data_IF_818467919858
#
_entry.id   IF_818467919858
#
_cell.length_a   1.000
_cell.length_b   1.000
_cell.length_c   1.000
_cell.angle_alpha   90.00
_cell.angle_beta   90.00
_cell.angle_gamma   90.00
#
_symmetry.space_group_name_H-M   'P 1'
#
loop_
_entity.id
_entity.type
_entity.pdbx_description
1 polymer ?
#
# COMPACT_ATOMS: atom_id res chain seq x y z
N UNK A 1 -7.47 5.25 -10.90
CA UNK A 1 -6.60 6.00 -9.88
C UNK A 1 -6.01 7.37 -10.65
N UNK A 2 -6.00 8.25 -10.20
CA UNK A 2 -4.65 9.22 -11.19
C UNK A 2 -3.85 8.47 -11.33
N UNK A 3 -3.78 8.28 -12.63
CA UNK A 3 -2.84 7.04 -12.62
C UNK A 3 -0.95 7.47 -12.54
N UNK A 4 -0.85 8.49 -12.46
CA UNK A 4 0.80 8.95 -12.69
C UNK A 4 1.54 8.91 -10.95
N UNK A 5 0.80 9.44 -9.92
CA UNK A 5 0.87 9.60 -8.59
C UNK A 5 1.70 8.77 -7.86
N UNK A 6 2.91 7.96 -8.07
CA UNK A 6 3.79 7.07 -7.87
C UNK A 6 4.17 7.86 -7.00
N UNK A 7 3.61 7.35 -5.65
CA UNK A 7 3.72 7.48 -4.08
C UNK A 7 5.24 7.46 -3.79
N UNK A 8 6.46 8.26 -4.06
CA UNK A 8 7.69 8.17 -3.67
C UNK A 8 7.97 7.64 -2.51
N UNK A 9 6.83 8.81 -1.27
CA UNK A 9 6.92 8.28 0.06
C UNK A 9 6.12 7.32 0.60
N UNK A 10 6.69 6.08 0.76
CA UNK A 10 5.23 5.09 1.38
C UNK A 10 5.24 4.88 2.66
N UNK A 11 5.90 5.87 3.35
CA UNK A 11 5.73 5.94 5.19
C UNK A 11 4.16 6.10 5.43
N UNK A 12 4.11 5.42 6.71
CA UNK A 12 2.75 5.50 7.14
C UNK A 12 2.32 6.95 7.21
N UNK A 13 3.03 7.84 8.02
CA UNK A 13 2.51 9.18 8.82
C UNK A 13 2.24 9.62 6.99
N UNK A 14 2.96 9.48 5.77
CA UNK A 14 2.93 10.42 4.84
C UNK A 14 1.92 9.62 3.95
N UNK A 15 1.22 8.32 4.08
CA UNK A 15 0.00 8.00 3.83
C UNK A 15 -1.01 8.63 3.98
N UNK A 16 -0.80 8.92 5.51
CA UNK A 16 -1.98 8.79 6.35
C UNK A 16 -2.00 10.42 6.30
N UNK A 17 -1.22 11.75 6.38
CA UNK A 17 -1.48 13.01 6.08
C UNK A 17 -2.11 13.03 4.47
N UNK A 18 -1.80 12.64 3.18
CA UNK A 18 -1.93 12.23 2.21
C UNK A 18 -3.66 12.13 2.04
N UNK A 19 -4.46 11.37 2.79
CA UNK A 19 -5.81 10.95 2.89
C UNK A 19 -6.46 11.60 4.16
N UNK A 20 -6.23 11.94 4.64
CA UNK A 20 -6.24 13.10 6.20
C UNK A 20 -6.75 14.36 5.87
N UNK A 21 -5.71 14.88 5.21
CA UNK A 21 -5.52 16.15 4.90
C UNK A 21 -5.08 17.08 3.56
N UNK A 22 -4.97 16.16 2.59
CA UNK A 22 -3.87 16.85 1.45
C UNK A 22 -5.39 16.04 -0.03
N UNK A 23 -5.05 15.79 -1.13
CA UNK A 23 -5.61 15.75 -2.00
C UNK A 23 -5.88 14.30 -2.07
N UNK A 24 -5.70 13.63 -1.69
CA UNK A 24 -6.41 12.32 -0.59
C UNK A 24 -7.51 12.26 -0.29
N UNK A 25 -7.76 13.02 0.05
CA UNK A 25 -9.59 13.36 1.06
C UNK A 25 -10.55 13.11 0.12
N UNK A 26 -9.76 13.94 -1.42
CA UNK A 26 -11.23 14.39 -2.38
C UNK A 26 -11.21 13.16 -3.68
N UNK A 27 -9.77 12.29 -3.73
CA UNK A 27 -10.38 11.31 -4.70
C UNK A 27 -11.46 10.58 -4.73
N UNK A 28 -12.53 10.28 -3.66
CA UNK A 28 -13.53 9.10 -3.89
C UNK A 28 -14.61 9.91 -2.94
N UNK A 29 -15.90 10.45 -3.70
CA UNK A 29 -17.22 10.92 -3.06
C UNK A 29 -17.52 10.12 -1.93
N UNK A 30 -18.55 10.25 -1.23
CA UNK A 30 -18.87 9.58 -0.21
C UNK A 30 -18.39 8.49 0.77
N UNK A 31 -17.24 8.82 0.52
CA UNK A 31 -16.28 8.08 1.78
C UNK A 31 -16.34 8.33 3.15
N UNK A 32 -16.72 6.93 3.66
CA UNK A 32 -16.76 7.05 5.14
C UNK A 32 -16.04 8.16 6.15
N UNK A 33 -16.51 8.98 7.09
CA UNK A 33 -15.81 10.08 7.44
C UNK A 33 -15.68 9.06 9.13
N UNK A 34 -14.19 9.45 9.24
CA UNK A 34 -13.54 8.75 10.24
C UNK A 34 -12.74 9.88 11.13
N UNK A 35 -13.39 10.18 12.55
CA UNK A 35 -13.28 11.81 13.77
C UNK A 35 -12.88 11.03 15.03
N UNK A 36 -12.16 11.93 15.65
CA UNK A 36 -12.19 11.71 16.87
C UNK A 36 -12.64 12.50 17.90
N UNK A 37 -13.27 11.54 18.31
CA UNK A 37 -14.40 11.97 19.78
C UNK A 37 -13.45 12.77 20.79
N UNK A 38 -12.60 12.53 21.05
CA UNK A 38 -12.18 13.15 22.30
C UNK A 38 -10.46 12.99 21.77
N UNK A 39 -10.19 14.40 21.04
CA UNK A 39 -8.60 14.67 20.77
C UNK A 39 -8.48 15.63 22.13
N UNK A 40 -7.46 14.85 22.82
CA UNK A 40 -6.54 15.27 23.50
C UNK A 40 -5.39 16.06 22.52
N UNK A 41 -4.74 17.27 23.01
CA UNK A 41 -3.67 17.67 22.02
C UNK A 41 -2.31 17.22 22.22
N UNK A 42 -2.30 15.65 22.62
CA UNK A 42 -1.27 15.01 22.24
C UNK A 42 -1.39 13.50 21.29
N UNK A 43 -2.86 13.55 20.70
CA UNK A 43 -3.16 12.66 19.40
C UNK A 43 -2.10 13.15 18.13
N UNK A 44 -1.83 12.19 17.75
CA UNK A 44 -0.87 12.27 16.73
C UNK A 44 0.51 12.79 17.12
N UNK A 45 1.12 13.19 17.99
CA UNK A 45 2.32 13.96 18.49
C UNK A 45 3.32 12.42 19.15
N UNK A 46 2.98 11.40 18.89
CA UNK A 46 3.97 10.20 19.38
C UNK A 46 3.71 9.52 18.67
N UNK A 47 4.93 8.50 18.36
CA UNK A 47 4.43 7.29 17.78
C UNK A 47 4.56 6.36 19.12
N UNK A 48 3.41 5.90 18.84
CA UNK A 48 3.18 4.56 19.84
C UNK A 48 1.88 3.37 18.60
N UNK A 49 2.21 2.32 19.42
CA UNK A 49 1.92 0.69 18.64
C UNK A 49 0.38 1.59 17.92
N UNK A 50 -0.71 2.03 19.25
CA UNK A 50 -1.89 2.79 19.11
C UNK A 50 -2.08 3.84 18.04
N UNK A 51 -1.42 4.28 17.73
CA UNK A 51 -1.31 5.48 17.13
C UNK A 51 -0.95 4.91 15.92
N UNK A 52 -0.22 3.68 15.53
CA UNK A 52 0.36 3.27 14.16
C UNK A 52 -0.38 2.42 13.59
N UNK A 53 -1.12 1.90 14.65
CA UNK A 53 -2.45 1.14 14.46
C UNK A 53 -3.86 1.37 13.84
N UNK A 54 -4.26 2.50 14.36
CA UNK A 54 -4.99 3.82 13.90
C UNK A 54 -4.67 4.15 12.77
N UNK A 55 -3.24 4.60 12.31
CA UNK A 55 -3.10 4.94 11.25
C UNK A 55 -3.41 4.16 10.13
N UNK A 56 -2.71 2.94 10.37
CA UNK A 56 -2.80 1.79 8.91
C UNK A 56 -4.29 1.71 9.27
N UNK A 57 -5.16 1.37 10.16
CA UNK A 57 -6.77 1.35 10.47
C UNK A 57 -7.62 2.35 9.08
N UNK A 58 -6.88 3.26 9.49
CA UNK A 58 -7.62 4.71 8.57
C UNK A 58 -7.18 4.42 7.11
N UNK A 59 -5.73 4.26 6.74
CA UNK A 59 -5.74 3.83 5.01
C UNK A 59 -6.33 2.73 4.62
N UNK A 60 -6.56 1.62 5.58
CA UNK A 60 -6.84 0.52 4.96
C UNK A 60 -8.67 0.51 4.86
N UNK A 61 -9.45 1.36 5.76
CA UNK A 61 -10.65 1.60 4.99
C UNK A 61 -10.60 3.18 3.81
N UNK A 62 -9.91 3.83 4.12
CA UNK A 62 -9.62 4.67 2.48
C UNK A 62 -9.27 3.90 1.05
N UNK A 63 -8.36 2.96 1.17
CA UNK A 63 -7.81 2.35 0.37
C UNK A 63 -9.07 1.06 0.18
N UNK A 64 -9.94 0.98 1.10
CA UNK A 64 -10.79 -0.36 0.58
C UNK A 64 -11.93 0.75 -0.23
N UNK A 65 -12.32 1.42 0.14
CA UNK A 65 -12.99 2.40 -0.67
C UNK A 65 -12.81 2.77 -2.17
N UNK A 66 -11.89 3.19 -2.29
CA UNK A 66 -11.05 3.57 -3.33
C UNK A 66 -11.06 2.31 -4.51
N UNK A 67 -10.75 1.29 -3.93
CA UNK A 67 -11.08 -0.37 -4.84
C UNK A 67 -12.56 -0.31 -5.15
N UNK A 68 -13.68 -0.24 -4.06
CA UNK A 68 -14.96 -0.37 -4.45
C UNK A 68 -15.47 0.61 -5.42
N UNK A 69 -15.24 2.14 -5.24
CA UNK A 69 -15.49 3.08 -5.69
C UNK A 69 -15.36 3.14 -7.33
N UNK A 70 -14.18 2.28 -7.97
CA UNK A 70 -13.38 2.01 -9.30
C UNK A 70 -14.32 1.24 -10.05
N UNK A 71 -15.20 0.30 -9.47
CA UNK A 71 -16.03 -0.66 -9.99
C UNK A 71 -17.64 -0.28 -9.50
N UNK A 72 -17.73 0.44 -8.89
CA UNK A 72 -19.51 0.53 -8.86
C UNK A 72 -19.41 2.35 -8.75
N UNK A 73 -21.10 2.77 -9.54
CA UNK A 73 -21.09 4.32 -9.40
C UNK A 73 -20.81 5.25 -8.15
N UNK A 74 -20.51 6.37 -8.43
CA UNK A 74 -20.13 7.05 -7.26
C UNK A 74 -21.48 7.73 -6.42
N UNK A 75 -22.70 7.20 -6.25
CA UNK A 75 -23.81 7.26 -5.70
C UNK A 75 -23.91 6.00 -5.12
N UNK A 76 -23.41 5.02 -5.25
CA UNK A 76 -23.57 4.10 -4.57
C UNK A 76 -22.75 4.14 -2.81
N UNK A 77 -23.78 3.85 -1.86
CA UNK A 77 -23.65 3.70 -0.66
C UNK A 77 -22.88 1.87 -0.33
N UNK A 78 -22.27 1.63 0.44
CA UNK A 78 -21.05 0.60 0.37
C UNK A 78 -21.39 0.37 2.21
N UNK A 79 -21.83 -0.84 2.30
CA UNK A 79 -21.83 -1.49 3.90
C UNK A 79 -20.19 -2.49 4.30
N UNK A 80 -20.30 -2.30 5.66
CA UNK A 80 -18.61 -2.89 5.81
C UNK A 80 -17.94 -3.93 5.27
N UNK A 81 -19.57 -4.98 4.96
CA UNK A 81 -18.75 -6.64 4.37
C UNK A 81 -18.61 -6.17 2.97
N UNK A 82 -18.42 -5.04 2.16
CA UNK A 82 -18.46 -4.90 0.88
C UNK A 82 -16.92 -4.19 0.70
N UNK A 83 -16.27 -3.38 1.79
CA UNK A 83 -14.79 -2.92 2.00
C UNK A 83 -13.97 -4.31 2.23
N UNK A 84 -14.47 -5.43 2.72
CA UNK A 84 -13.82 -6.48 3.73
C UNK A 84 -13.57 -7.32 2.23
N UNK A 85 -14.99 -7.65 1.04
CA UNK A 85 -14.90 -8.07 -0.39
C UNK A 85 -14.01 -7.44 -1.38
N UNK A 86 -13.91 -6.13 -1.11
CA UNK A 86 -12.88 -5.36 -2.06
C UNK A 86 -11.28 -5.66 -2.41
N UNK A 87 -11.25 -5.75 -0.96
CA UNK A 87 -10.22 -6.65 -0.33
C UNK A 87 -9.20 -7.78 -0.20
N UNK A 88 -10.32 -8.93 -0.65
CA UNK A 88 -10.71 -10.30 -0.79
C UNK A 88 -9.02 -10.56 -1.80
N UNK A 89 -8.43 -10.02 -2.36
CA UNK A 89 -7.41 -10.39 -3.50
C UNK A 89 -6.43 -9.80 -2.52
N UNK A 90 -5.96 -9.50 -1.38
CA UNK A 90 -4.79 -8.64 -0.54
C UNK A 90 -4.87 -9.61 0.76
N UNK A 91 -5.71 -10.63 0.64
CA UNK A 91 -6.04 -11.53 2.04
C UNK A 91 -4.36 -12.21 2.23
N UNK A 92 -4.15 -12.37 3.33
CA UNK A 92 -2.85 -13.23 3.98
C UNK A 92 -1.82 -12.69 3.00
N UNK A 93 -1.99 -12.08 2.33
CA UNK A 93 -0.22 -11.36 1.71
C UNK A 93 0.49 -10.57 2.61
N UNK A 94 1.76 -10.58 2.39
CA UNK A 94 2.79 -10.12 3.71
C UNK A 94 3.31 -9.32 1.98
N UNK A 95 3.66 -7.93 2.52
CA UNK A 95 4.27 -7.14 1.62
C UNK A 95 5.85 -7.23 2.58
N UNK A 96 6.46 -7.24 1.43
CA UNK A 96 8.09 -7.47 0.92
C UNK A 96 8.91 -6.56 0.73
N UNK A 97 9.98 -6.10 1.63
CA UNK A 97 10.68 -4.84 1.39
C UNK A 97 11.84 -5.74 1.12
N UNK A 98 12.86 -5.26 -0.42
CA UNK A 98 13.82 -5.30 -0.99
C UNK A 98 14.60 -7.28 -0.76
N UNK A 99 13.04 -7.34 -1.19
CA UNK A 99 13.39 -8.69 -1.51
C UNK A 99 12.63 -9.07 -3.31
N UNK A 100 13.39 -10.58 -3.37
CA UNK A 100 13.03 -10.95 -5.18
C UNK A 100 12.01 -11.34 -5.38
N UNK A 101 10.84 -11.13 -4.40
CA UNK A 101 9.52 -11.37 -4.97
C UNK A 101 8.71 -10.52 -3.93
N UNK A 102 7.50 -9.79 -4.48
CA UNK A 102 7.27 -8.72 -3.73
C UNK A 102 6.58 -8.99 -2.70
N UNK A 103 5.73 -10.09 -2.30
CA UNK A 103 4.89 -10.29 -1.59
C UNK A 103 5.00 -12.10 -0.89
N UNK A 104 4.73 -12.61 0.38
CA UNK A 104 4.26 -13.98 0.40
C UNK A 104 3.10 -13.87 0.73
N UNK A 105 2.57 -15.13 0.37
CA UNK A 105 1.07 -15.60 0.54
C UNK A 105 1.11 -16.72 1.23
N UNK A 106 0.52 -16.60 2.70
CA UNK A 106 0.10 -17.62 3.19
C UNK A 106 -0.78 -18.82 3.56
N UNK A 107 -1.67 -18.46 1.95
CA UNK A 107 -2.54 -19.39 1.56
C UNK A 107 -2.36 -20.13 0.52
N UNK A 108 -1.26 -19.60 -0.29
CA UNK A 108 -1.22 -20.25 -1.86
C UNK A 108 0.59 -19.72 -1.52
N UNK A 109 0.84 -20.10 -3.27
CA UNK A 109 2.44 -20.03 -3.49
C UNK A 109 2.57 -19.01 -3.46
N UNK A 110 4.09 -18.43 -3.32
CA UNK A 110 4.15 -17.40 -3.29
C UNK A 110 4.72 -16.54 -5.11
N UNK A 111 4.72 -15.28 -5.42
CA UNK A 111 3.92 -15.13 -6.56
C UNK A 111 5.77 -15.50 -7.28
N UNK A 112 5.87 -14.94 -8.72
CA UNK A 112 7.23 -15.58 -9.64
C UNK A 112 8.17 -14.26 -9.12
N UNK A 113 9.56 -14.51 -9.18
CA UNK A 113 10.54 -13.32 -8.76
C UNK A 113 10.38 -12.53 -9.75
N UNK A 114 10.31 -10.96 -9.23
CA UNK A 114 10.63 -9.99 -9.87
C UNK A 114 11.96 -9.50 -10.48
N UNK A 115 12.79 -10.36 -9.98
CA UNK A 115 14.43 -10.06 -10.01
C UNK A 115 14.56 -10.36 -11.29
N UNK A 116 15.60 -9.43 -12.40
CA UNK A 116 16.81 -9.94 -13.75
C UNK A 116 16.64 -11.02 -13.33
N UNK A 117 17.01 -12.44 -13.94
CA UNK A 117 17.88 -13.09 -14.48
C UNK A 117 19.31 -12.88 -14.15
N UNK A 118 20.02 -13.72 -13.44
CA UNK A 118 21.41 -13.44 -13.23
C UNK A 118 22.07 -12.82 -15.10
N UNK A 119 22.87 -11.70 -15.25
CA UNK A 119 23.82 -12.21 -16.12
C UNK A 119 25.03 -12.95 -15.69
N UNK A 120 25.00 -14.05 -16.95
CA UNK A 120 26.09 -14.90 -16.88
C UNK A 120 27.32 -14.45 -17.64
N UNK A 121 28.39 -13.87 -17.68
CA UNK A 121 29.06 -14.02 -18.73
C UNK A 121 30.05 -14.46 -18.29
N UNK A 122 30.41 -15.48 -20.16
CA UNK A 122 31.55 -15.99 -19.29
C UNK A 122 32.70 -15.45 -21.17
N UNK A 123 33.75 -15.57 -20.64
CA UNK A 123 34.81 -15.16 -21.35
C UNK A 123 35.22 -16.42 -22.74
N UNK A 124 35.08 -16.18 -23.56
CA UNK A 124 35.31 -17.50 -24.78
C UNK A 124 36.97 -17.10 -24.74
N UNK A 125 37.61 -16.00 -24.57
CA UNK A 125 38.90 -15.82 -24.47
C UNK A 125 39.65 -16.59 -22.97
N UNK A 126 40.13 -17.06 -22.51
CA UNK A 126 40.73 -17.33 -21.11
C UNK A 126 41.54 -16.62 -20.56
N UNK A 127 40.88 -14.83 -21.03
CA UNK A 127 41.37 -13.52 -20.02
C UNK A 127 40.74 -13.21 -19.54
N UNK A 128 41.38 -12.46 -18.49
CA UNK A 128 40.62 -11.69 -17.31
C UNK A 128 39.58 -10.60 -17.76
N UNK A 129 38.71 -10.28 -17.45
CA UNK A 129 37.40 -9.65 -17.57
C UNK A 129 37.73 -8.52 -16.40
N UNK A 130 38.03 -7.33 -16.91
CA UNK A 130 38.07 -6.13 -16.11
C UNK A 130 36.78 -5.41 -15.71
N UNK A 131 36.07 -5.93 -14.36
CA UNK A 131 34.57 -5.42 -14.25
C UNK A 131 34.46 -4.12 -13.65
N UNK A 132 35.21 -3.38 -13.96
CA UNK A 132 35.50 -2.06 -12.93
C UNK A 132 34.23 -1.20 -13.53
N UNK A 133 32.98 -1.08 -13.08
CA UNK A 133 32.05 -0.04 -13.18
C UNK A 133 32.57 1.52 -12.70
#
# INVERSE_FOLDING_TARGET
>A
MPIDARWNDKGLNHIFNYFKNEQGRHIVKNSPIIDFEHSDDTYGKLHNAGWDSFCTGYIFIRMAHICLYKNYPATKSFVPNEYIGALMEYKNKINLIRCSVPTINLDDTDPISTRPPYLVIESCQNKSLNIQQ
#
